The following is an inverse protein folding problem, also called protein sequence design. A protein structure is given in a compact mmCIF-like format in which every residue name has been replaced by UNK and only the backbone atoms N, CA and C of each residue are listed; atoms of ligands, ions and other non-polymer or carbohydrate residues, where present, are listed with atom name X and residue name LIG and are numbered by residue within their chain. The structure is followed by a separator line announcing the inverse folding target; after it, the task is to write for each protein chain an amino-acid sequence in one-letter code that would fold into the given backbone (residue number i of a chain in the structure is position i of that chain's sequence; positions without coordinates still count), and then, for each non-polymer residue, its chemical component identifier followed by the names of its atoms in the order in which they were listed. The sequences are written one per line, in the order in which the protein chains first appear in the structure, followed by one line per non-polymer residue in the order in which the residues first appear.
data_IF_036334839366
#
_entry.id   IF_036334839366
#
_cell.length_a   1.000
_cell.length_b   1.000
_cell.length_c   1.000
_cell.angle_alpha   90.00
_cell.angle_beta   90.00
_cell.angle_gamma   90.00
#
_symmetry.space_group_name_H-M   'P 1'
#
loop_
_entity.id
_entity.type
_entity.pdbx_description
1 polymer ?
#
# COMPACT_ATOMS: atom_id res chain seq x y z
N UNK A 1 16.19 19.44 16.78
CA UNK A 1 15.63 18.73 15.80
C UNK A 1 15.52 19.43 14.63
N UNK A 2 15.91 19.00 13.61
CA UNK A 2 16.30 19.49 12.26
C UNK A 2 15.11 19.43 11.60
N UNK A 3 14.42 20.67 11.24
CA UNK A 3 12.86 21.00 10.63
C UNK A 3 13.02 20.07 9.22
N UNK A 4 12.20 19.67 8.51
CA UNK A 4 12.21 19.43 7.32
C UNK A 4 12.04 20.63 6.26
N UNK A 5 13.28 20.16 5.10
CA UNK A 5 12.88 21.21 3.92
C UNK A 5 11.44 21.09 3.33
N UNK A 6 11.32 22.39 2.58
CA UNK A 6 10.34 22.25 1.84
C UNK A 6 10.48 21.39 0.73
N UNK A 7 11.57 20.41 0.25
CA UNK A 7 10.54 20.19 -0.72
C UNK A 7 10.64 18.62 0.06
N UNK A 8 11.00 17.92 1.10
CA UNK A 8 10.30 17.27 2.19
C UNK A 8 8.78 17.24 2.26
N UNK A 9 8.69 18.62 2.48
CA UNK A 9 6.97 18.84 2.63
C UNK A 9 6.35 18.54 1.93
N UNK A 10 6.37 19.31 0.67
CA UNK A 10 5.75 19.12 -0.91
C UNK A 10 5.73 17.61 -1.67
N UNK A 11 7.02 16.65 -1.11
CA UNK A 11 6.63 15.66 -1.43
C UNK A 11 5.54 14.47 -0.38
N UNK A 12 5.92 14.95 1.16
CA UNK A 12 4.92 14.54 1.40
C UNK A 12 3.52 14.95 1.43
N UNK A 13 3.04 16.06 1.20
CA UNK A 13 1.66 16.66 0.93
C UNK A 13 1.22 15.75 -0.45
N UNK A 14 1.87 15.44 -1.66
CA UNK A 14 1.93 15.09 -2.99
C UNK A 14 1.43 13.56 -2.26
N UNK A 15 2.11 12.83 -1.86
CA UNK A 15 1.67 11.49 -1.14
C UNK A 15 0.56 11.30 -0.42
N UNK A 16 0.06 12.70 0.67
CA UNK A 16 -0.63 12.75 1.29
C UNK A 16 -2.05 12.77 -0.33
N UNK A 17 -1.83 13.27 -1.14
CA UNK A 17 -3.03 13.79 -1.70
C UNK A 17 -3.05 12.94 -2.75
N UNK A 18 -2.42 11.67 -3.35
CA UNK A 18 -2.46 10.70 -4.27
C UNK A 18 -3.31 9.68 -2.98
N UNK A 19 -2.66 9.55 -1.65
CA UNK A 19 -3.58 8.47 -0.83
C UNK A 19 -5.14 8.92 -0.82
N UNK A 20 -5.20 10.02 -0.34
CA UNK A 20 -6.69 10.63 0.15
C UNK A 20 -6.95 10.34 -1.91
N UNK A 21 -6.88 10.82 -2.76
CA UNK A 21 -7.74 10.54 -4.06
C UNK A 21 -7.71 8.71 -4.27
N UNK A 22 -6.57 7.97 -4.11
CA UNK A 22 -6.92 6.74 -3.85
C UNK A 22 -7.62 6.00 -3.61
N UNK A 23 -8.06 6.66 -1.97
CA UNK A 23 -8.90 5.83 -0.59
C UNK A 23 -10.14 5.63 -1.31
N UNK A 24 -10.73 6.65 -2.04
CA UNK A 24 -12.42 6.56 -3.10
C UNK A 24 -12.10 5.17 -3.91
N UNK A 25 -11.33 4.45 -4.31
CA UNK A 25 -11.43 3.44 -5.03
C UNK A 25 -12.36 2.53 -4.39
N UNK A 26 -12.25 2.07 -3.56
CA UNK A 26 -12.76 0.89 -2.39
C UNK A 26 -14.30 1.41 -2.83
N UNK A 27 -14.73 2.66 -2.41
CA UNK A 27 -15.88 3.26 -2.57
C UNK A 27 -16.71 3.09 -3.87
N UNK A 28 -15.97 3.22 -5.00
CA UNK A 28 -16.04 3.77 -6.50
C UNK A 28 -16.03 2.07 -6.74
N UNK A 29 -15.16 1.31 -6.02
CA UNK A 29 -15.92 -0.48 -6.78
C UNK A 29 -16.35 -0.62 -6.67
N UNK A 30 -17.09 -0.66 -5.16
CA UNK A 30 -18.41 -0.40 -4.64
C UNK A 30 -19.67 -0.86 -5.40
N UNK A 31 -19.59 0.00 -6.16
CA UNK A 31 -21.05 0.41 -7.14
C UNK A 31 -20.44 0.21 -8.69
N UNK A 32 -19.48 -0.44 -8.87
CA UNK A 32 -19.16 -1.40 -10.30
C UNK A 32 -19.92 -2.45 -10.66
N UNK A 33 -20.38 -2.55 -11.60
CA UNK A 33 -21.28 -3.72 -11.33
C UNK A 33 -19.59 -4.95 -11.78
N UNK A 34 -19.92 -6.23 -11.65
CA UNK A 34 -18.80 -7.63 -11.68
C UNK A 34 -18.75 -7.81 -13.21
N UNK A 35 -19.31 -7.08 -14.13
CA UNK A 35 -19.35 -7.05 -15.42
C UNK A 35 -18.31 -5.80 -15.90
N UNK A 36 -17.87 -5.30 -15.36
CA UNK A 36 -16.74 -4.11 -15.30
C UNK A 36 -15.68 -4.19 -14.21
N UNK A 37 -14.65 -3.45 -14.86
CA UNK A 37 -13.33 -3.07 -14.31
C UNK A 37 -12.17 -4.64 -14.30
N UNK A 38 -12.27 -4.64 -13.10
CA UNK A 38 -11.25 -5.51 -12.41
C UNK A 38 -11.82 -6.90 -12.57
N UNK A 39 -12.79 -7.12 -12.65
CA UNK A 39 -13.70 -8.47 -12.37
C UNK A 39 -13.84 -9.06 -13.54
N UNK A 40 -14.26 -8.34 -14.57
CA UNK A 40 -14.07 -8.70 -15.91
C UNK A 40 -12.95 -9.68 -16.41
N UNK A 41 -11.71 -9.50 -15.33
CA UNK A 41 -10.91 -10.57 -16.02
C UNK A 41 -10.78 -11.67 -15.23
N UNK A 42 -12.09 -11.98 -14.33
CA UNK A 42 -11.96 -13.35 -13.16
C UNK A 42 -13.01 -14.58 -13.67
N UNK A 43 -12.81 -15.37 -13.58
CA UNK A 43 -13.58 -16.50 -13.75
C UNK A 43 -14.62 -15.91 -13.33
N UNK A 44 -16.21 -16.31 -13.48
CA UNK A 44 -17.55 -16.19 -13.28
C UNK A 44 -17.43 -16.98 -11.73
N UNK A 45 -17.11 -18.07 -11.97
CA UNK A 45 -17.23 -19.27 -10.81
C UNK A 45 -16.60 -18.77 -9.53
N UNK A 46 -15.44 -17.67 -9.93
CA UNK A 46 -14.71 -17.17 -8.69
C UNK A 46 -15.27 -15.65 -8.05
N UNK A 47 -16.06 -15.15 -8.97
CA UNK A 47 -17.40 -14.09 -8.74
C UNK A 47 -18.16 -14.69 -7.92
N UNK A 48 -18.66 -15.57 -8.52
CA UNK A 48 -20.25 -16.17 -7.85
C UNK A 48 -19.82 -17.16 -6.47
N UNK A 49 -18.95 -17.19 -5.98
CA UNK A 49 -18.71 -17.99 -5.13
C UNK A 49 -18.97 -16.92 -3.79
N UNK A 50 -18.99 -17.35 -2.78
CA UNK A 50 -19.66 -16.28 -1.32
C UNK A 50 -18.91 -15.45 -0.63
N UNK A 51 -17.33 -16.19 -0.85
CA UNK A 51 -16.04 -15.75 -0.17
C UNK A 51 -15.71 -14.82 -1.09
N UNK A 52 -15.05 -14.74 -2.56
CA UNK A 52 -14.18 -14.08 -3.21
C UNK A 52 -13.94 -12.37 -2.69
N UNK A 53 -15.93 -11.97 -2.82
CA UNK A 53 -15.82 -10.34 -3.06
C UNK A 53 -15.83 -10.17 -1.77
N UNK A 54 -16.21 -10.42 -0.72
CA UNK A 54 -16.26 -10.02 0.74
C UNK A 54 -14.40 -10.27 0.75
N UNK A 55 -13.41 -10.91 0.40
CA UNK A 55 -12.04 -11.18 0.65
C UNK A 55 -11.70 -9.97 0.04
N UNK A 56 -11.77 -9.67 -1.41
CA UNK A 56 -11.60 -8.43 -1.94
C UNK A 56 -11.92 -7.41 -1.69
N UNK A 57 -13.22 -6.80 -1.11
CA UNK A 57 -13.40 -5.74 -0.70
C UNK A 57 -13.19 -5.41 0.81
N UNK A 58 -12.81 -6.82 1.66
CA UNK A 58 -11.91 -6.71 3.28
C UNK A 58 -10.27 -5.95 2.91
N UNK A 59 -9.98 -6.64 1.88
CA UNK A 59 -8.65 -6.24 1.23
C UNK A 59 -8.44 -4.80 1.09
N UNK A 60 -9.05 -4.02 0.14
CA UNK A 60 -9.36 -3.11 -0.22
C UNK A 60 -9.28 -1.71 0.46
N UNK A 61 -10.61 -2.05 1.17
CA UNK A 61 -11.60 -0.94 2.52
C UNK A 61 -10.47 -0.97 3.51
N UNK A 62 -9.88 -2.30 4.45
CA UNK A 62 -9.00 -1.76 5.05
C UNK A 62 -7.37 -1.27 4.59
N UNK A 63 -7.46 -1.80 3.38
CA UNK A 63 -5.87 -0.56 2.55
C UNK A 63 -6.42 0.83 2.52
N UNK A 64 -7.14 1.22 2.27
CA UNK A 64 -7.80 2.48 2.07
C UNK A 64 -7.54 3.15 3.17
N UNK A 65 -8.09 2.58 4.47
CA UNK A 65 -7.95 3.20 5.93
C UNK A 65 -6.35 3.64 6.21
N UNK A 66 -5.66 2.13 6.15
CA UNK A 66 -4.50 1.71 6.51
C UNK A 66 -3.31 3.08 5.38
N UNK A 67 -3.76 3.29 4.34
CA UNK A 67 -2.70 4.13 3.60
C UNK A 67 -2.83 5.75 3.84
N UNK A 68 -4.85 5.95 4.79
CA UNK A 68 -4.89 7.55 4.64
C UNK A 68 -3.85 7.23 6.37
N UNK A 69 -3.96 6.49 7.33
CA UNK A 69 -3.22 6.30 8.67
C UNK A 69 -1.92 6.60 8.28
N UNK A 70 -1.45 5.65 7.48
CA UNK A 70 -0.15 5.79 6.91
C UNK A 70 0.57 7.29 7.08
N UNK A 71 -0.30 7.60 5.72
CA UNK A 71 0.51 9.06 5.45
C UNK A 71 0.56 10.13 5.94
N UNK A 72 -0.31 10.12 6.94
CA UNK A 72 -0.45 11.42 8.18
C UNK A 72 0.79 11.26 8.66
N UNK A 73 1.63 9.85 9.20
CA UNK A 73 2.50 9.42 10.12
C UNK A 73 3.77 10.52 10.02
N UNK A 74 4.60 10.75 8.24
CA UNK A 74 5.43 11.64 7.84
C UNK A 74 5.30 12.81 8.33
N UNK A 75 3.98 13.73 8.54
CA UNK A 75 3.85 14.88 8.93
C UNK A 75 4.33 15.35 10.51
N UNK A 76 5.05 16.07 10.46
CA UNK A 76 6.42 16.57 11.73
C UNK A 76 5.56 17.41 12.80
N UNK A 77 4.35 18.48 12.69
CA UNK A 77 3.64 18.78 13.32
C UNK A 77 2.72 17.71 14.23
N UNK A 78 2.18 16.63 13.40
CA UNK A 78 1.52 15.52 14.13
C UNK A 78 2.65 14.93 14.86
N UNK A 79 3.31 14.25 14.63
CA UNK A 79 4.57 13.39 15.32
C UNK A 79 4.96 14.31 16.59
N UNK A 80 5.14 15.18 16.18
CA UNK A 80 6.40 16.73 17.75
C UNK A 80 5.23 17.09 18.46
N UNK A 81 3.68 17.57 17.78
CA UNK A 81 3.20 18.22 18.10
C UNK A 81 1.69 17.86 19.00
N UNK A 82 1.26 16.53 18.38
CA UNK A 82 0.43 15.55 18.74
C UNK A 82 0.54 14.08 18.96
N UNK A 83 1.63 13.74 19.71
CA UNK A 83 2.26 12.49 19.97
C UNK A 83 1.11 11.42 20.37
N UNK A 84 0.06 11.91 20.88
CA UNK A 84 -0.90 10.88 21.13
C UNK A 84 -1.91 10.80 19.94
N UNK A 85 -2.38 11.57 19.05
CA UNK A 85 -2.82 11.61 17.62
C UNK A 85 -1.49 10.68 16.78
N UNK A 86 -0.70 10.86 16.95
CA UNK A 86 0.43 10.25 15.79
C UNK A 86 0.16 8.49 16.44
N UNK A 87 0.37 8.11 17.88
CA UNK A 87 0.58 7.20 18.04
C UNK A 87 -1.03 6.04 17.93
N UNK A 88 -2.33 7.05 18.48
CA UNK A 88 -3.18 5.92 17.47
C UNK A 88 -3.37 6.03 16.00
N UNK A 89 -3.16 6.73 15.40
CA UNK A 89 -3.34 6.83 14.03
C UNK A 89 -2.55 5.62 13.52
N UNK A 90 -1.54 5.23 14.29
CA UNK A 90 0.42 4.07 13.98
C UNK A 90 -0.88 2.90 14.24
N UNK A 91 -1.50 2.88 15.11
CA UNK A 91 -2.17 1.57 15.95
C UNK A 91 -3.42 1.36 15.04
N UNK A 92 -4.07 2.41 14.23
CA UNK A 92 -5.07 2.17 13.48
C UNK A 92 -4.02 1.63 11.88
N UNK A 93 -3.41 2.58 11.68
CA UNK A 93 -2.35 1.63 10.73
C UNK A 93 -2.36 -0.09 10.45
N UNK A 94 -1.52 -0.14 11.69
CA UNK A 94 -1.34 -1.55 12.22
C UNK A 94 -2.48 -2.30 12.17
N UNK A 95 -3.47 -2.26 12.75
CA UNK A 95 -4.85 -2.88 12.93
C UNK A 95 -5.18 -3.08 11.19
N UNK A 96 -5.32 -2.23 10.77
CA UNK A 96 -5.96 -2.74 9.10
C UNK A 96 -5.31 -3.04 8.21
N UNK A 97 -3.39 -2.59 8.59
CA UNK A 97 -2.51 -3.97 7.80
C UNK A 97 -3.26 -5.03 7.91
N UNK A 98 -2.96 -5.57 8.99
CA UNK A 98 -3.60 -7.12 9.06
C UNK A 98 -4.48 -7.74 8.77
N UNK A 99 -5.52 -7.06 8.69
CA UNK A 99 -6.67 -7.89 7.51
C UNK A 99 -6.78 -7.75 6.27
N UNK A 100 -5.91 -6.26 5.86
CA UNK A 100 -6.03 -6.25 4.38
C UNK A 100 -4.83 -6.60 3.60
N UNK A 101 -3.52 -6.83 4.55
CA UNK A 101 -2.77 -7.97 3.95
C UNK A 101 -2.71 -9.50 3.94
N UNK A 102 -3.30 -10.16 4.97
CA UNK A 102 -4.74 -11.36 4.87
C UNK A 102 -4.79 -11.96 3.60
N UNK A 103 -5.97 -11.27 3.35
CA UNK A 103 -7.10 -11.14 2.29
C UNK A 103 -5.74 -10.89 0.98
N UNK A 104 -5.08 -9.84 1.31
CA UNK A 104 -4.08 -9.86 0.05
C UNK A 104 -3.70 -10.48 -0.70
N UNK A 105 -2.78 -11.58 0.76
CA UNK A 105 -2.33 -13.00 -0.10
C UNK A 105 -3.39 -13.44 -0.61
N UNK A 106 -4.54 -13.67 -0.20
CA UNK A 106 -5.16 -14.39 -1.02
C UNK A 106 -5.53 -13.88 -2.20
N UNK A 107 -6.64 -12.81 -2.43
CA UNK A 107 -6.75 -12.09 -3.87
C UNK A 107 -5.08 -11.91 -4.48
N UNK A 108 -4.14 -11.91 -3.92
CA UNK A 108 -2.71 -12.12 -4.92
C UNK A 108 -2.86 -13.24 -5.43
N UNK A 109 -3.34 -14.40 -4.52
CA UNK A 109 -3.48 -15.98 -5.02
C UNK A 109 -4.00 -15.88 -6.73
N UNK A 110 -5.42 -15.52 -6.73
CA UNK A 110 -5.64 -15.45 -7.74
C UNK A 110 -5.93 -14.26 -8.64
N UNK A 111 -4.90 -13.29 -8.66
CA UNK A 111 -4.83 -12.71 -9.49
C UNK A 111 -4.51 -12.69 -10.84
N UNK A 112 -4.92 -11.68 -11.59
CA UNK A 112 -5.32 -12.20 -13.27
C UNK A 112 -3.38 -12.21 -13.99
N UNK A 113 -3.11 -12.84 -15.08
CA UNK A 113 -2.46 -12.55 -15.61
C UNK A 113 -1.48 -14.10 -15.37
N UNK A 114 -0.32 -13.93 -15.48
CA UNK A 114 0.65 -15.23 -15.28
C UNK A 114 1.38 -15.50 -14.06
N UNK A 115 1.49 -16.48 -13.80
CA UNK A 115 2.04 -17.17 -12.22
C UNK A 115 3.35 -16.01 -12.29
N UNK A 116 3.41 -14.77 -12.45
CA UNK A 116 4.67 -13.92 -11.90
C UNK A 116 3.87 -13.01 -11.65
N UNK A 117 2.85 -12.83 -12.03
CA UNK A 117 1.75 -11.75 -11.58
C UNK A 117 1.52 -12.04 -10.23
N UNK A 118 0.79 -13.09 -9.91
CA UNK A 118 0.47 -13.53 -8.53
C UNK A 118 1.86 -14.20 -7.64
N UNK A 119 2.79 -14.26 -8.16
CA UNK A 119 4.15 -13.91 -6.96
C UNK A 119 4.62 -12.60 -6.65
N UNK A 120 4.47 -11.82 -7.54
CA UNK A 120 4.58 -10.45 -7.23
C UNK A 120 3.28 -9.69 -6.40
N UNK A 121 2.90 -10.12 -6.63
CA UNK A 121 1.20 -9.58 -5.50
C UNK A 121 1.15 -9.92 -4.06
N UNK A 122 1.53 -11.41 -4.35
CA UNK A 122 2.05 -12.40 -2.89
C UNK A 122 3.02 -11.72 -2.45
N UNK A 123 4.17 -11.95 -2.29
CA UNK A 123 5.49 -11.09 -2.19
C UNK A 123 5.33 -9.70 -1.40
N UNK A 124 4.49 -9.12 -2.34
CA UNK A 124 3.94 -7.42 -1.78
C UNK A 124 3.56 -7.62 -0.64
N UNK A 125 2.28 -8.63 -0.25
CA UNK A 125 1.60 -8.53 1.11
C UNK A 125 2.25 -9.04 2.18
N UNK A 126 2.98 -10.23 1.59
CA UNK A 126 4.34 -10.71 2.37
C UNK A 126 4.98 -9.33 3.23
N UNK A 127 5.45 -8.44 2.15
CA UNK A 127 6.54 -7.86 2.40
C UNK A 127 5.84 -6.46 3.48
N UNK A 128 4.87 -6.05 3.20
CA UNK A 128 4.02 -5.27 3.90
C UNK A 128 3.66 -5.83 5.29
N UNK A 129 3.63 -7.55 4.94
CA UNK A 129 2.97 -7.66 6.86
C UNK A 129 4.09 -7.69 7.69
N UNK A 130 4.88 -8.78 7.19
CA UNK A 130 6.77 -8.70 7.79
C UNK A 130 7.19 -7.67 8.06
N UNK A 131 7.07 -6.29 7.35
CA UNK A 131 7.41 -5.23 7.98
C UNK A 131 7.07 -4.30 8.59
N UNK A 132 5.41 -4.48 8.18
CA UNK A 132 4.35 -4.07 9.68
C UNK A 132 4.68 -4.66 11.12
N UNK A 133 4.84 -5.81 10.98
CA UNK A 133 5.09 -6.61 12.05
C UNK A 133 6.39 -6.36 12.86
N UNK A 134 7.46 -6.04 12.19
CA UNK A 134 8.95 -6.27 12.57
C UNK A 134 8.81 -4.58 13.27
N UNK A 135 7.89 -3.41 12.49
CA UNK A 135 8.01 -1.83 13.12
C UNK A 135 7.28 -2.27 14.11
N UNK A 136 6.02 -2.57 14.95
CA UNK A 136 5.38 -3.02 15.26
C UNK A 136 6.16 -3.52 16.79
N UNK A 137 7.00 -4.62 16.46
CA UNK A 137 7.84 -4.97 17.84
C UNK A 137 8.96 -4.26 17.93
N UNK A 138 9.66 -3.74 17.29
CA UNK A 138 10.54 -2.93 17.23
C UNK A 138 10.09 -1.40 18.42
N UNK A 139 9.06 -0.46 17.97
CA UNK A 139 8.87 0.28 19.03
C UNK A 139 7.90 -0.36 20.44
N UNK A 140 7.93 -1.36 20.31
CA UNK A 140 7.66 -2.37 21.82
C UNK A 140 9.38 -2.70 22.69
N UNK A 141 9.79 -2.87 21.82
CA UNK A 141 11.32 -3.01 22.78
C UNK A 141 11.76 -1.56 22.77
N UNK A 142 11.41 -0.15 22.62
CA UNK A 142 11.97 1.12 22.75
C UNK A 142 12.93 1.39 21.59
N UNK A 143 12.91 0.57 20.40
CA UNK A 143 14.13 0.72 19.33
C UNK A 143 13.42 1.59 18.06
N UNK A 144 13.31 3.22 18.31
CA UNK A 144 12.69 3.81 18.04
C UNK A 144 13.34 4.35 16.31
N UNK A 145 14.32 4.16 16.38
CA UNK A 145 15.32 4.00 14.92
C UNK A 145 15.22 2.64 14.03
N UNK A 146 14.77 1.12 14.41
CA UNK A 146 14.30 0.63 13.73
C UNK A 146 13.09 0.70 13.49
N UNK A 147 12.16 0.69 14.78
CA UNK A 147 11.00 0.87 14.24
C UNK A 147 10.17 1.94 13.06
N UNK A 148 11.13 3.02 12.73
CA UNK A 148 10.90 3.85 11.77
C UNK A 148 11.40 3.56 10.65
N UNK A 149 12.71 2.90 10.71
CA UNK A 149 13.09 2.39 9.26
C UNK A 149 12.00 1.29 8.80
N UNK A 150 11.12 0.15 9.38
CA UNK A 150 10.68 -0.60 9.26
C UNK A 150 9.12 0.10 8.90
N UNK A 151 8.74 1.02 9.47
CA UNK A 151 7.35 1.62 9.17
C UNK A 151 7.68 2.59 7.87
N UNK A 152 8.77 3.10 7.34
CA UNK A 152 8.90 3.20 6.15
C UNK A 152 9.00 2.36 4.68
N UNK A 153 9.03 0.50 5.36
CA UNK A 153 9.15 0.04 4.23
C UNK A 153 7.88 -0.29 4.49
N UNK A 154 7.12 -0.57 5.72
CA UNK A 154 6.20 -1.20 4.95
C UNK A 154 5.26 -0.24 4.25
N UNK A 155 5.12 1.21 5.29
CA UNK A 155 4.19 2.47 3.92
C UNK A 155 4.86 2.11 2.20
N UNK A 156 6.09 1.85 2.36
CA UNK A 156 6.64 2.16 0.34
C UNK A 156 5.58 0.79 0.25
N UNK A 157 5.18 -0.73 0.68
CA UNK A 157 4.58 -1.29 0.16
C UNK A 157 2.57 -0.96 0.18
N UNK A 158 2.16 -0.54 1.06
CA UNK A 158 1.11 0.34 1.59
C UNK A 158 1.20 1.30 -0.07
N UNK A 159 2.15 2.08 -0.64
CA UNK A 159 2.15 3.01 -0.96
C UNK A 159 1.98 2.57 -2.83
N UNK A 160 2.37 0.99 -2.94
CA UNK A 160 2.34 0.14 -4.02
C UNK A 160 0.88 0.41 -4.87
N UNK A 161 -0.83 0.65 -3.36
CA UNK A 161 -1.65 0.75 -3.93
C UNK A 161 -1.71 2.13 -5.22
N UNK A 162 -1.53 2.75 -4.53
CA UNK A 162 -1.29 4.46 -5.41
C UNK A 162 -0.54 3.85 -6.74
N UNK A 163 0.73 3.24 -6.72
CA UNK A 163 1.78 3.36 -7.86
C UNK A 163 0.95 2.45 -9.13
N UNK A 164 0.69 1.09 -8.56
CA UNK A 164 -0.04 0.55 -9.29
C UNK A 164 -1.47 0.69 -10.05
N UNK A 165 -1.79 2.03 -9.43
CA UNK A 165 -3.12 2.75 -10.12
C UNK A 165 -2.24 4.05 -10.78
N UNK A 166 -1.57 4.39 -10.79
CA UNK A 166 -0.74 5.14 -11.58
C UNK A 166 -0.35 4.74 -13.00
N UNK A 167 0.53 3.69 -12.79
CA UNK A 167 0.77 3.02 -13.50
C UNK A 167 -0.46 2.15 -14.80
N UNK A 168 -1.40 1.45 -14.10
CA UNK A 168 -2.61 0.71 -14.84
C UNK A 168 -3.29 2.33 -15.36
N UNK A 169 -3.55 3.18 -15.22
CA UNK A 169 -3.66 4.57 -15.88
C UNK A 169 -3.08 5.20 -16.97
N UNK A 170 -1.83 5.20 -16.90
CA UNK A 170 -0.71 5.26 -17.66
C UNK A 170 -0.61 4.80 -18.66
N UNK A 171 -0.81 2.67 -18.74
CA UNK A 171 -0.56 2.11 -19.55
C UNK A 171 -1.90 1.80 -20.83
N UNK A 172 -3.04 2.39 -19.85
CA UNK A 172 -4.44 2.66 -20.54
C UNK A 172 -4.44 3.89 -21.56
N UNK A 173 -3.76 4.99 -21.04
CA UNK A 173 -3.45 5.94 -21.46
C UNK A 173 -3.02 5.91 -22.65
N UNK A 174 -1.79 4.99 -22.61
CA UNK A 174 -0.94 4.82 -23.66
C UNK A 174 -1.83 3.86 -25.30
N UNK A 175 -2.55 3.45 -24.74
CA UNK A 175 -3.45 2.14 -25.38
C UNK A 175 -2.42 0.72 -25.21
N UNK A 176 -2.08 0.59 -24.20
CA UNK A 176 -1.22 -0.95 -24.36
C UNK A 176 -2.64 -1.78 -24.09
N UNK A 177 -2.36 -3.30 -24.34
CA UNK A 177 -3.33 -3.77 -23.99
C UNK A 177 -3.03 -4.72 -22.46
N UNK A 178 -4.46 -4.26 -21.67
CA UNK A 178 -4.02 -4.49 -20.53
C UNK A 178 -3.23 -6.11 -19.85
N UNK A 179 -3.41 -6.95 -20.87
CA UNK A 179 -2.55 -8.41 -20.55
C UNK A 179 -1.61 -8.17 -20.82
N UNK A 180 -0.57 -7.74 -21.54
CA UNK A 180 0.49 -7.32 -21.77
C UNK A 180 1.64 -6.47 -20.93
N UNK A 181 0.50 -5.67 -19.79
CA UNK A 181 1.89 -4.76 -19.07
C UNK A 181 1.14 -4.88 -17.35
N UNK A 182 -0.17 -5.59 -17.00
CA UNK A 182 -0.88 -5.72 -15.97
C UNK A 182 0.11 -6.78 -14.87
N UNK A 183 0.38 -7.58 -15.33
CA UNK A 183 1.32 -8.56 -14.67
C UNK A 183 3.22 -8.59 -14.28
N UNK A 184 3.39 -6.89 -15.03
CA UNK A 184 4.66 -6.55 -14.79
C UNK A 184 4.07 -5.68 -13.63
N UNK A 185 3.35 -4.93 -13.61
CA UNK A 185 2.24 -3.96 -12.62
C UNK A 185 2.86 -4.79 -11.43
N UNK A 186 2.56 -5.96 -10.85
CA UNK A 186 2.58 -6.79 -9.69
C UNK A 186 3.91 -6.76 -8.91
N UNK A 187 5.11 -6.54 -9.61
CA UNK A 187 6.18 -6.25 -8.99
C UNK A 187 6.04 -4.33 -9.18
N UNK A 188 6.07 -4.00 -10.55
CA UNK A 188 6.54 -2.43 -10.97
C UNK A 188 6.04 -1.56 -9.48
N UNK A 189 4.67 -1.96 -8.91
CA UNK A 189 4.29 -0.89 -8.36
C UNK A 189 4.62 -1.11 -6.87
N UNK A 190 5.86 -2.26 -5.97
CA UNK A 190 5.97 -1.56 -5.00
C UNK A 190 7.85 -2.09 -5.30
N UNK A 191 8.45 -2.62 -5.78
CA UNK A 191 10.07 -2.49 -5.82
C UNK A 191 10.45 -1.22 -6.13
N UNK A 192 10.24 -0.55 -6.67
CA UNK A 192 10.61 1.13 -7.10
C UNK A 192 10.43 1.62 -5.57
N UNK A 193 8.91 1.85 -5.06
CA UNK A 193 9.03 2.41 -4.15
C UNK A 193 9.80 2.20 -2.67
N UNK A 194 9.90 0.40 -3.15
CA UNK A 194 11.32 -0.09 -1.53
C UNK A 194 12.46 0.04 -1.95
N UNK A 195 13.08 0.39 -2.99
CA UNK A 195 14.80 0.98 -3.87
C UNK A 195 14.57 1.90 -2.99
N UNK A 196 14.07 3.00 -3.35
CA UNK A 196 13.93 4.07 -3.19
C UNK A 196 14.06 4.36 -1.13
N UNK A 197 13.02 3.73 -0.88
CA UNK A 197 12.93 3.76 0.44
C UNK A 197 14.48 3.27 1.30
N UNK A 198 15.24 2.46 0.41
CA UNK A 198 16.12 1.67 1.22
C UNK A 198 17.05 2.54 0.84
N UNK A 199 17.26 3.25 -0.09
CA UNK A 199 18.14 4.56 -0.92
C UNK A 199 18.08 5.37 0.43
N UNK A 200 16.95 5.88 0.69
CA UNK A 200 16.71 6.98 2.04
C UNK A 200 17.31 6.50 3.01
N UNK A 201 17.21 5.51 3.18
CA UNK A 201 17.67 4.71 4.61
C UNK A 201 19.27 5.10 5.04
N UNK A 202 19.69 4.27 4.09
CA UNK A 202 21.07 4.68 4.27
C UNK A 202 21.29 5.81 4.07
N UNK A 203 20.61 6.76 3.15
CA UNK A 203 21.86 7.93 3.31
C UNK A 203 21.34 8.95 4.81
N UNK A 204 20.29 8.44 5.56
CA UNK A 204 20.03 9.07 7.23
C UNK A 204 21.19 7.80 8.13
N UNK A 205 20.88 7.19 7.70
CA UNK A 205 22.18 6.56 8.44
C UNK A 205 23.59 6.71 8.38
N UNK A 206 24.40 7.51 7.38
CA UNK A 206 25.46 7.79 6.70
C UNK A 206 25.59 9.40 7.31
N UNK A 207 24.56 10.14 7.89
CA UNK A 207 24.84 11.47 8.68
C UNK A 207 24.81 11.42 10.17
#
# INVERSE_FOLDING_TARGET
MIKQSKSTQIGIAIIALTAIITCFYPVIFAFIPSSRGLFVTKPEELLQSFWYIPVFMTHIGFGAIAILAGSTQFFDKIRIKKPSLHRNLGKIYVACVIPSGLMGLIVGFYATGEWYSKLGFILSALGWLISTILAYTQIRKGNFQLHRNWMIRSFAFCFAFVTFRIYLSLGSALGLRFHNYYSYLSFLSWVPNLIFVEWRIRQIKNK
#
